data_IF_310983865689
#
_entry.id   IF_310983865689
#
_cell.length_a   1.000
_cell.length_b   1.000
_cell.length_c   1.000
_cell.angle_alpha   90.00
_cell.angle_beta   90.00
_cell.angle_gamma   90.00
#
_symmetry.space_group_name_H-M   'P 1'
#
loop_
_entity.id
_entity.type
_entity.pdbx_description
1 polymer ?
#
# COMPACT_ATOMS: atom_id res chain seq x y z
N UNK A 1 14.09 -76.54 14.65
CA UNK A 1 14.55 -76.14 15.35
C UNK A 1 13.23 -74.79 15.74
N UNK A 2 12.41 -74.98 16.98
CA UNK A 2 11.48 -74.66 17.39
C UNK A 2 11.94 -73.78 17.96
N UNK A 3 11.97 -72.00 17.32
CA UNK A 3 12.28 -70.69 18.12
C UNK A 3 10.55 -70.61 19.28
N UNK A 4 11.19 -70.67 20.28
CA UNK A 4 10.40 -70.47 21.30
C UNK A 4 10.40 -68.86 22.22
N UNK A 5 9.29 -68.18 21.47
CA UNK A 5 9.16 -66.98 21.87
C UNK A 5 8.70 -67.11 23.35
N UNK A 6 9.45 -65.73 24.29
CA UNK A 6 9.21 -65.95 25.38
C UNK A 6 7.95 -64.92 25.55
N UNK A 7 6.65 -65.22 26.23
CA UNK A 7 5.68 -64.61 26.52
C UNK A 7 5.69 -62.99 25.88
N UNK A 8 7.11 -62.29 27.29
CA UNK A 8 7.36 -61.22 27.26
C UNK A 8 8.11 -60.78 25.99
N UNK A 9 8.55 -61.33 25.18
CA UNK A 9 9.16 -60.82 23.89
C UNK A 9 7.74 -60.59 23.25
N UNK A 10 6.87 -61.03 23.26
CA UNK A 10 5.29 -61.11 21.66
C UNK A 10 4.66 -59.87 22.89
N UNK A 11 4.76 -59.89 23.97
CA UNK A 11 4.07 -58.55 24.78
C UNK A 11 5.18 -57.25 24.47
N UNK A 12 6.30 -57.33 24.49
CA UNK A 12 7.01 -55.73 24.85
C UNK A 12 6.96 -55.59 22.34
N UNK A 13 7.01 -56.75 21.78
CA UNK A 13 6.58 -56.27 20.29
C UNK A 13 5.23 -55.70 20.11
N UNK A 14 4.04 -56.09 20.75
CA UNK A 14 2.99 -55.52 20.59
C UNK A 14 2.88 -54.24 21.08
N UNK A 15 3.58 -53.76 22.28
CA UNK A 15 3.41 -52.66 23.04
C UNK A 15 4.11 -51.70 22.12
N UNK A 16 5.55 -51.94 21.50
CA UNK A 16 6.35 -51.12 20.35
C UNK A 16 5.51 -50.85 19.56
N UNK A 17 4.42 -51.90 18.77
CA UNK A 17 3.99 -52.02 17.54
C UNK A 17 2.62 -50.68 17.63
N UNK A 18 2.30 -50.58 18.86
CA UNK A 18 1.20 -49.99 19.42
C UNK A 18 2.18 -48.57 19.53
N UNK A 19 2.77 -48.14 20.24
CA UNK A 19 3.43 -46.96 20.22
C UNK A 19 4.16 -46.68 19.02
N UNK A 20 4.07 -47.14 17.63
CA UNK A 20 5.14 -46.87 16.72
C UNK A 20 3.43 -46.43 15.52
N UNK A 21 2.22 -46.76 15.53
CA UNK A 21 1.39 -46.72 15.39
C UNK A 21 0.47 -45.60 16.10
N UNK A 22 0.51 -45.07 17.44
CA UNK A 22 0.02 -44.16 17.93
C UNK A 22 1.37 -42.40 17.46
N UNK A 23 2.55 -42.58 17.38
CA UNK A 23 3.31 -41.75 16.91
C UNK A 23 3.50 -41.32 15.45
N UNK A 24 2.94 -42.55 14.41
CA UNK A 24 2.36 -42.41 12.92
C UNK A 24 1.10 -41.61 13.24
N UNK A 25 -0.11 -41.84 13.79
CA UNK A 25 -1.14 -41.53 14.17
C UNK A 25 -0.76 -39.94 14.71
N UNK A 26 -0.28 -39.80 15.65
CA UNK A 26 -0.40 -38.39 15.97
C UNK A 26 0.68 -37.60 14.87
N UNK A 27 1.87 -37.82 14.23
CA UNK A 27 2.58 -37.18 12.93
C UNK A 27 1.17 -36.77 12.09
N UNK A 28 0.25 -37.62 11.55
CA UNK A 28 -0.28 -37.12 10.55
C UNK A 28 -1.35 -36.52 11.39
N UNK A 29 -1.49 -36.73 12.04
CA UNK A 29 -2.88 -35.38 12.67
C UNK A 29 -2.13 -34.25 12.57
N UNK A 30 -0.67 -33.88 13.48
CA UNK A 30 0.03 -32.76 13.19
C UNK A 30 0.03 -32.21 11.77
N UNK A 31 0.38 -33.44 11.00
CA UNK A 31 0.84 -32.58 9.54
C UNK A 31 -1.20 -32.28 9.21
N UNK A 32 -1.95 -32.51 9.09
CA UNK A 32 -3.25 -32.76 9.18
C UNK A 32 -3.80 -31.37 9.45
N UNK A 33 -4.06 -30.64 10.73
CA UNK A 33 -3.99 -29.64 11.73
C UNK A 33 -3.78 -28.27 11.40
N UNK A 34 -2.26 -28.92 10.86
CA UNK A 34 -1.09 -27.45 10.36
C UNK A 34 -1.46 -27.56 8.74
N UNK A 35 -1.48 -28.16 8.32
CA UNK A 35 -1.90 -28.07 6.55
C UNK A 35 -0.18 -28.04 6.59
N UNK A 36 0.76 -27.83 7.38
CA UNK A 36 2.29 -28.41 6.97
C UNK A 36 2.56 -29.49 7.18
N UNK A 37 3.70 -29.64 6.06
CA UNK A 37 4.82 -31.32 5.78
C UNK A 37 5.70 -31.08 6.79
N UNK A 38 6.00 -30.31 6.96
CA UNK A 38 7.12 -29.82 7.99
C UNK A 38 7.10 -29.10 9.04
N UNK A 39 6.76 -29.19 10.18
CA UNK A 39 6.79 -28.04 11.04
C UNK A 39 8.07 -27.67 11.76
N UNK A 40 8.49 -28.71 11.90
CA UNK A 40 10.07 -28.89 12.95
C UNK A 40 11.09 -28.81 12.18
N UNK A 41 12.69 -28.10 12.40
CA UNK A 41 13.34 -28.16 11.66
C UNK A 41 14.09 -29.98 11.68
N UNK A 42 13.97 -30.38 12.78
CA UNK A 42 14.03 -31.69 12.63
C UNK A 42 13.51 -32.74 11.51
N UNK A 43 12.56 -31.96 11.02
CA UNK A 43 12.00 -32.74 10.04
C UNK A 43 12.73 -32.81 8.81
N UNK A 44 12.68 -31.37 8.31
CA UNK A 44 13.72 -31.40 7.31
C UNK A 44 14.39 -29.59 6.97
N UNK A 45 15.69 -29.66 7.53
CA UNK A 45 16.06 -28.05 8.55
C UNK A 45 16.24 -27.34 7.10
N UNK A 46 16.28 -27.99 5.92
CA UNK A 46 16.45 -27.23 4.77
C UNK A 46 15.49 -26.16 4.05
N UNK A 47 14.00 -27.34 4.05
CA UNK A 47 12.64 -26.39 3.99
C UNK A 47 12.18 -25.55 4.85
N UNK A 48 12.38 -25.85 6.09
CA UNK A 48 12.16 -25.08 7.40
C UNK A 48 12.39 -23.63 7.45
N UNK A 49 14.06 -23.92 6.75
CA UNK A 49 15.03 -22.77 7.01
C UNK A 49 14.59 -21.93 5.89
N UNK A 50 14.58 -22.51 4.62
CA UNK A 50 13.82 -21.42 3.19
C UNK A 50 12.17 -21.05 3.68
N UNK A 51 11.46 -21.96 4.55
CA UNK A 51 10.07 -21.51 4.59
C UNK A 51 10.54 -20.18 5.12
N UNK A 52 11.28 -20.12 6.57
CA UNK A 52 11.70 -19.21 7.52
C UNK A 52 12.17 -17.80 6.79
N UNK A 53 13.09 -17.60 5.59
CA UNK A 53 13.40 -16.63 4.70
C UNK A 53 12.54 -15.87 4.00
N UNK A 54 11.38 -17.00 3.55
CA UNK A 54 10.60 -16.64 2.57
C UNK A 54 9.13 -15.76 3.23
N UNK A 55 9.04 -16.56 4.38
CA UNK A 55 8.46 -15.56 5.57
C UNK A 55 8.94 -13.95 5.55
N UNK A 56 9.93 -14.18 6.09
CA UNK A 56 10.67 -12.70 6.00
C UNK A 56 10.55 -11.93 5.11
N UNK A 57 10.79 -12.22 3.84
CA UNK A 57 10.83 -11.39 2.27
C UNK A 57 9.47 -11.44 2.55
N UNK A 58 8.00 -11.90 2.19
CA UNK A 58 7.11 -11.89 2.23
C UNK A 58 6.85 -10.59 3.41
N UNK A 59 6.87 -10.53 4.33
CA UNK A 59 6.87 -9.45 5.09
C UNK A 59 7.43 -8.39 5.20
N UNK A 60 8.20 -8.34 4.43
CA UNK A 60 9.10 -7.27 3.82
C UNK A 60 8.42 -6.70 2.35
N UNK A 61 7.89 -7.57 1.80
CA UNK A 61 7.39 -7.13 0.47
C UNK A 61 5.67 -6.08 0.90
N UNK A 62 5.27 -6.81 1.95
CA UNK A 62 3.97 -6.25 2.93
C UNK A 62 4.10 -4.39 3.63
N UNK A 63 5.58 -4.26 3.63
CA UNK A 63 6.12 -2.94 4.55
C UNK A 63 5.79 -2.31 3.21
N UNK A 64 6.56 -2.81 2.21
CA UNK A 64 6.57 -1.37 1.09
C UNK A 64 5.46 -1.30 0.14
N UNK A 65 4.36 -2.44 0.32
CA UNK A 65 3.08 -2.25 0.06
C UNK A 65 2.52 -1.25 0.97
N UNK A 66 2.47 -1.06 2.55
CA UNK A 66 2.39 -0.20 3.49
C UNK A 66 2.68 1.14 2.47
N UNK A 67 3.68 1.35 2.79
CA UNK A 67 4.62 2.71 1.87
C UNK A 67 4.11 3.20 0.68
N UNK A 68 3.72 1.87 -0.24
CA UNK A 68 3.23 2.34 -1.61
C UNK A 68 1.86 2.74 -1.44
N UNK A 69 1.04 2.18 -0.85
CA UNK A 69 -0.76 2.83 -0.43
C UNK A 69 -0.59 4.41 -0.12
N UNK A 70 0.74 4.48 1.15
CA UNK A 70 0.92 5.76 2.02
C UNK A 70 1.01 6.89 0.59
N UNK A 71 2.51 6.49 -0.21
CA UNK A 71 2.43 7.85 -1.08
C UNK A 71 1.70 8.32 -2.44
N UNK A 72 0.52 6.72 -2.60
CA UNK A 72 -0.40 6.76 -3.84
C UNK A 72 -1.50 7.47 -3.12
N UNK A 73 -1.66 7.47 -1.86
CA UNK A 73 -3.40 8.14 -1.21
C UNK A 73 -2.79 9.54 -1.26
N UNK A 74 -1.56 9.96 -0.75
CA UNK A 74 -0.97 11.58 -0.37
C UNK A 74 -0.86 11.86 -2.13
N UNK A 75 -0.21 11.17 -2.97
CA UNK A 75 -0.23 12.39 -4.16
C UNK A 75 -1.29 12.14 -4.85
N UNK A 76 -2.67 11.50 -4.56
CA UNK A 76 -3.76 11.40 -5.47
C UNK A 76 -4.73 12.26 -4.85
N UNK A 77 -4.69 12.87 -2.99
CA UNK A 77 -4.91 14.06 -2.68
C UNK A 77 -4.59 15.24 -3.43
N UNK A 78 -3.44 15.34 -3.64
CA UNK A 78 -2.85 16.64 -4.17
C UNK A 78 -3.03 16.41 -5.69
N UNK A 79 -3.48 15.17 -6.67
CA UNK A 79 -3.55 15.45 -7.50
C UNK A 79 -4.81 16.27 -7.95
N UNK A 80 -6.44 15.23 -6.82
CA UNK A 80 -7.25 16.42 -6.81
C UNK A 80 -7.59 17.66 -6.09
N UNK A 81 -6.53 18.10 -5.44
CA UNK A 81 -6.64 20.00 -5.08
C UNK A 81 -5.71 20.43 -6.47
N UNK A 82 -4.95 19.82 -7.04
CA UNK A 82 -4.33 20.69 -7.93
C UNK A 82 -5.23 20.52 -9.33
N UNK A 83 -5.87 19.44 -9.71
CA UNK A 83 -6.74 19.47 -10.90
C UNK A 83 -7.75 20.56 -10.28
N UNK A 84 -8.50 20.79 -9.41
CA UNK A 84 -9.48 21.58 -9.32
C UNK A 84 -9.00 23.28 -9.35
N UNK A 85 -7.71 23.20 -8.53
CA UNK A 85 -7.27 24.52 -9.04
C UNK A 85 -6.41 24.61 -10.65
N UNK A 86 -6.29 24.07 -10.99
CA UNK A 86 -5.89 23.90 -12.93
C UNK A 86 -7.50 24.39 -13.67
N UNK A 87 -8.45 23.86 -12.94
CA UNK A 87 -9.90 24.36 -13.58
C UNK A 87 -9.82 25.96 -13.50
N UNK A 88 -9.94 26.30 -11.90
CA UNK A 88 -9.89 27.36 -11.35
C UNK A 88 -9.07 28.41 -12.07
N UNK A 89 -7.97 27.78 -12.50
CA UNK A 89 -6.71 28.78 -12.99
C UNK A 89 -7.54 29.24 -15.00
N UNK A 90 -8.03 27.89 -15.49
CA UNK A 90 -8.50 28.06 -16.67
C UNK A 90 -9.71 29.31 -16.50
N UNK A 91 -10.57 28.97 -15.73
CA UNK A 91 -11.43 30.63 -15.27
C UNK A 91 -10.60 31.63 -15.69
N UNK A 92 -10.13 31.73 -14.54
CA UNK A 92 -9.52 33.11 -14.76
C UNK A 92 -8.91 33.54 -15.80
N UNK A 93 -8.11 32.54 -16.64
CA UNK A 93 -7.89 32.73 -18.44
C UNK A 93 -8.79 33.15 -19.12
N UNK A 94 -10.15 32.77 -18.53
CA UNK A 94 -11.04 33.10 -19.19
C UNK A 94 -11.76 34.62 -18.94
N UNK A 95 -11.98 34.56 -17.61
CA UNK A 95 -11.87 36.23 -17.07
C UNK A 95 -11.19 37.53 -17.76
N UNK A 96 -9.80 36.85 -18.07
CA UNK A 96 -9.00 37.53 -18.05
C UNK A 96 -9.02 38.08 -19.56
N UNK A 97 -8.92 37.27 -20.68
CA UNK A 97 -9.70 37.53 -21.97
C UNK A 97 -10.98 37.97 -22.08
N UNK A 98 -11.96 37.81 -21.58
CA UNK A 98 -13.05 38.61 -21.65
C UNK A 98 -12.73 40.20 -21.11
N UNK A 99 -11.86 40.13 -19.78
CA UNK A 99 -11.55 42.16 -19.60
C UNK A 99 -10.75 42.54 -20.63
N UNK A 100 -10.33 42.23 -21.69
CA UNK A 100 -9.88 42.46 -22.68
C UNK A 100 -11.03 42.96 -24.15
N UNK A 101 -12.10 43.20 -23.72
CA UNK A 101 -12.87 43.28 -24.81
C UNK A 101 -13.24 45.10 -24.39
N UNK A 102 -12.54 45.75 -25.73
CA UNK A 102 -13.21 47.35 -25.59
C UNK A 102 -14.48 47.84 -25.37
N UNK A 103 -15.36 46.79 -25.02
CA UNK A 103 -17.07 47.10 -24.67
C UNK A 103 -17.51 47.12 -23.65
N UNK A 104 -16.50 46.32 -22.62
CA UNK A 104 -16.52 46.75 -21.19
C UNK A 104 -16.68 48.05 -20.29
N UNK A 105 -17.57 48.10 -19.50
CA UNK A 105 -17.71 49.11 -19.07
C UNK A 105 -17.37 49.14 -17.72
N UNK A 106 -17.00 49.98 -16.18
CA UNK A 106 -16.78 50.12 -14.98
C UNK A 106 -17.76 49.10 -14.63
N UNK A 107 -18.91 49.19 -14.79
CA UNK A 107 -19.64 47.95 -13.81
C UNK A 107 -19.40 46.63 -14.00
N UNK A 108 -19.01 46.37 -15.37
CA UNK A 108 -18.79 45.01 -16.27
C UNK A 108 -17.29 44.65 -15.21
N UNK A 109 -16.22 45.62 -15.03
CA UNK A 109 -14.81 45.04 -14.37
C UNK A 109 -15.18 44.73 -12.86
N UNK A 110 -16.31 45.33 -12.14
CA UNK A 110 -16.21 45.39 -10.80
C UNK A 110 -16.93 43.76 -10.64
N UNK A 111 -17.81 43.38 -11.67
CA UNK A 111 -18.44 42.34 -11.73
C UNK A 111 -17.13 40.89 -12.53
N UNK A 112 -16.39 41.18 -13.10
CA UNK A 112 -14.95 40.42 -12.88
C UNK A 112 -14.51 40.24 -12.26
N UNK A 113 -14.17 41.58 -11.25
CA UNK A 113 -13.01 41.44 -10.07
C UNK A 113 -14.08 40.83 -9.39
N UNK A 114 -15.35 40.67 -8.81
CA UNK A 114 -15.72 39.93 -8.04
C UNK A 114 -15.88 38.02 -8.10
N UNK A 115 -15.78 37.54 -9.03
CA UNK A 115 -15.61 36.51 -9.52
C UNK A 115 -14.25 36.37 -9.39
N UNK A 116 -13.01 36.66 -9.79
CA UNK A 116 -11.55 37.05 -9.86
C UNK A 116 -11.29 36.50 -8.28
N UNK A 117 -11.97 37.30 -7.35
CA UNK A 117 -11.98 37.83 -5.77
C UNK A 117 -12.24 36.04 -5.23
N UNK A 118 -13.43 35.46 -5.99
CA UNK A 118 -14.42 34.46 -5.74
C UNK A 118 -12.83 33.10 -5.57
N UNK A 119 -12.17 33.07 -7.04
CA UNK A 119 -11.69 32.16 -7.41
C UNK A 119 -10.38 31.97 -7.18
N UNK A 120 -10.26 33.49 -6.47
CA UNK A 120 -8.82 33.50 -5.78
C UNK A 120 -8.78 32.87 -4.12
N UNK A 121 -10.10 32.86 -4.07
CA UNK A 121 -10.21 32.90 -2.32
C UNK A 121 -10.56 31.23 -2.63
N UNK A 122 -11.27 30.51 -3.18
CA UNK A 122 -11.26 29.13 -3.40
C UNK A 122 -9.97 28.34 -3.65
N UNK A 123 -9.10 28.94 -4.29
CA UNK A 123 -7.63 28.40 -4.61
C UNK A 123 -6.80 28.27 -3.16
N UNK A 124 -7.23 29.88 -2.67
CA UNK A 124 -6.18 29.77 -1.47
C UNK A 124 -6.60 28.70 -0.33
N UNK A 125 -8.06 28.46 -0.09
CA UNK A 125 -8.85 27.72 0.54
C UNK A 125 -8.28 25.70 0.02
N UNK A 126 -7.48 25.64 -1.42
CA UNK A 126 -7.34 24.59 -1.94
C UNK A 126 -5.83 24.35 -1.64
N UNK A 127 -5.18 25.31 -1.71
CA UNK A 127 -3.70 25.66 -1.33
C UNK A 127 -3.31 25.24 0.23
N UNK A 128 -4.33 25.32 1.14
CA UNK A 128 -4.25 24.65 2.71
C UNK A 128 -5.02 23.80 3.00
N UNK A 129 -5.39 22.90 1.88
CA UNK A 129 -6.31 21.60 2.27
C UNK A 129 -5.60 20.97 2.91
N UNK A 130 -6.72 19.53 3.80
CA UNK A 130 -6.11 18.94 5.03
C UNK A 130 -6.74 17.78 4.54
N UNK A 131 -6.43 16.34 4.41
CA UNK A 131 -6.43 15.10 4.50
C UNK A 131 -7.82 14.77 5.79
N UNK A 132 -8.48 13.37 5.19
CA UNK A 132 -9.49 13.33 6.32
C UNK A 132 -9.01 13.12 7.74
N UNK A 133 -7.24 12.71 8.10
CA UNK A 133 -6.41 12.82 9.40
C UNK A 133 -6.19 14.05 9.95
N UNK A 134 -6.42 15.33 8.95
CA UNK A 134 -5.62 16.52 9.49
C UNK A 134 -4.37 17.26 9.00
N UNK A 135 -3.96 16.13 8.33
CA UNK A 135 -2.37 17.06 8.09
C UNK A 135 -2.45 17.67 6.51
N UNK A 136 -1.90 18.23 6.44
CA UNK A 136 -1.49 18.89 5.34
C UNK A 136 -1.54 18.26 3.73
N UNK A 137 -2.28 18.64 2.94
CA UNK A 137 -2.19 17.73 2.04
C UNK A 137 -0.66 18.00 0.87
N UNK A 138 -0.55 19.52 0.79
CA UNK A 138 0.47 19.94 0.32
C UNK A 138 1.93 19.99 1.35
N UNK A 139 2.86 19.47 1.47
CA UNK A 139 4.40 19.99 2.40
C UNK A 139 4.73 20.94 2.44
N UNK A 140 5.11 21.88 3.56
CA UNK A 140 5.35 23.06 3.79
C UNK A 140 6.99 23.03 3.59
N UNK A 141 7.69 21.69 3.33
CA UNK A 141 9.16 21.33 3.42
C UNK A 141 9.72 21.87 1.94
N UNK A 142 10.62 22.57 1.80
CA UNK A 142 10.98 22.96 0.09
C UNK A 142 11.40 21.15 -0.27
N UNK A 143 12.30 19.96 1.10
CA UNK A 143 12.64 18.69 0.26
C UNK A 143 11.77 17.51 0.65
N UNK A 144 11.14 17.03 0.23
CA UNK A 144 10.06 16.49 0.55
C UNK A 144 10.62 14.60 1.36
N UNK A 145 10.07 14.02 2.36
CA UNK A 145 10.41 12.73 2.61
C UNK A 145 10.42 12.04 1.62
N UNK A 146 11.83 10.88 1.62
CA UNK A 146 11.11 9.94 0.56
C UNK A 146 11.00 8.76 1.11
N UNK A 147 9.63 8.22 0.68
CA UNK A 147 9.67 7.00 0.99
C UNK A 147 10.32 5.50 0.54
N UNK A 148 10.54 4.50 1.20
CA UNK A 148 11.03 3.41 0.24
C UNK A 148 9.59 2.51 -0.16
N UNK A 149 10.01 1.84 -1.75
CA UNK A 149 8.99 1.57 -2.31
C UNK A 149 9.40 0.17 -3.01
N UNK A 150 10.36 -0.43 -2.95
CA UNK A 150 11.33 -1.36 -3.15
C UNK A 150 12.38 -1.22 -2.91
N UNK A 151 12.95 -2.36 -2.51
CA UNK A 151 14.32 -2.57 -2.80
C UNK A 151 15.08 -2.02 -2.99
N UNK A 152 15.89 -0.61 -2.86
CA UNK A 152 16.88 0.31 -3.31
C UNK A 152 16.07 1.46 -4.15
N UNK A 153 14.65 1.27 -4.42
CA UNK A 153 14.15 2.81 -5.14
C UNK A 153 13.19 3.24 -4.03
N UNK A 154 13.53 4.64 -3.43
CA UNK A 154 12.78 5.81 -2.95
C UNK A 154 11.94 7.18 -3.67
N UNK A 155 10.65 6.79 -3.51
CA UNK A 155 9.87 7.97 -4.26
C UNK A 155 10.01 9.08 -3.01
N UNK A 156 9.46 10.54 -3.54
CA UNK A 156 8.71 11.44 -2.51
C UNK A 156 7.31 11.39 -1.97
N UNK A 157 7.03 11.36 -0.77
CA UNK A 157 6.05 11.46 0.29
C UNK A 157 4.35 11.69 -0.04
N UNK A 158 4.82 13.15 -0.91
CA UNK A 158 4.01 13.93 -1.33
C UNK A 158 4.29 15.03 -2.35
N UNK A 159 3.47 16.01 -2.16
CA UNK A 159 3.87 17.20 -3.27
C UNK A 159 4.16 18.55 -2.26
N UNK A 160 5.19 18.99 -2.56
CA UNK A 160 5.68 20.85 -1.82
C UNK A 160 4.91 21.31 -2.19
N UNK A 161 4.63 22.12 -1.19
CA UNK A 161 3.69 23.59 -1.02
C UNK A 161 4.50 24.63 -2.46
N UNK A 162 5.99 24.64 -2.01
CA UNK A 162 6.83 25.38 -2.70
C UNK A 162 6.96 25.30 -3.95
N UNK A 163 7.28 24.14 -4.34
CA UNK A 163 7.59 23.57 -5.85
C UNK A 163 5.83 23.73 -6.63
N UNK A 164 5.05 23.97 -5.68
CA UNK A 164 3.82 23.72 -6.68
C UNK A 164 2.92 25.11 -6.74
N UNK A 165 3.28 25.74 -5.74
CA UNK A 165 2.55 27.35 -5.79
C UNK A 165 3.51 27.95 -5.73
N UNK A 166 4.62 28.11 -5.54
CA UNK A 166 6.25 29.11 -5.31
C UNK A 166 6.97 28.91 -4.18
N UNK A 167 8.06 29.77 -4.83
CA UNK A 167 9.17 29.64 -3.23
C UNK A 167 8.92 30.49 -1.98
N UNK A 168 8.15 31.64 -2.21
CA UNK A 168 8.01 32.31 -1.41
C UNK A 168 6.69 32.47 -0.41
N UNK A 169 6.02 31.96 -0.75
CA UNK A 169 4.57 31.38 0.40
C UNK A 169 5.18 29.24 1.11
N UNK A 170 4.35 29.06 1.62
CA UNK A 170 3.90 28.45 2.76
C UNK A 170 2.33 28.19 3.31
N UNK A 171 2.29 27.16 4.18
CA UNK A 171 0.91 27.06 4.64
C UNK A 171 0.21 28.16 5.34
N UNK A 172 1.23 28.51 6.13
CA UNK A 172 0.84 29.65 7.06
C UNK A 172 0.54 31.15 6.42
N UNK A 173 1.72 31.18 5.21
CA UNK A 173 1.13 32.55 4.37
C UNK A 173 1.02 31.72 3.31
N UNK A 174 0.17 31.26 2.37
CA UNK A 174 -0.04 31.54 1.11
C UNK A 174 -0.11 31.94 0.35
N UNK A 175 -0.56 33.53 0.87
CA UNK A 175 -0.49 34.69 0.18
C UNK A 175 0.79 35.30 -0.12
N UNK A 176 1.84 34.70 0.24
CA UNK A 176 3.32 34.86 -0.22
C UNK A 176 3.79 34.28 -1.41
N UNK A 177 2.98 33.02 -1.73
CA UNK A 177 3.19 32.37 -2.77
C UNK A 177 3.31 32.77 -4.66
N UNK A 178 4.03 32.78 -5.40
CA UNK A 178 3.85 33.23 -6.60
C UNK A 178 2.47 33.45 -7.46
N UNK A 179 1.95 31.80 -7.08
CA UNK A 179 0.49 31.55 -7.59
C UNK A 179 -0.61 32.78 -6.77
N UNK A 180 -0.35 32.49 -5.82
CA UNK A 180 -1.41 33.96 -4.99
C UNK A 180 -0.85 35.55 -5.15
N UNK A 181 0.08 35.33 -5.67
CA UNK A 181 0.47 36.77 -6.03
C UNK A 181 -0.34 37.24 -7.80
N UNK A 182 0.07 36.41 -8.53
CA UNK A 182 -0.27 36.34 -9.62
C UNK A 182 -1.35 36.62 -10.08
N UNK A 183 -2.39 35.95 -9.36
CA UNK A 183 -4.02 36.32 -9.34
C UNK A 183 -4.15 37.44 -8.97
N UNK A 184 -4.10 37.62 -7.27
CA UNK A 184 -3.92 39.00 -7.18
C UNK A 184 -3.23 40.50 -7.93
N UNK A 185 -2.45 40.27 -8.74
CA UNK A 185 -2.28 40.87 -9.24
C UNK A 185 -3.31 41.23 -10.76
N UNK A 186 -4.00 39.98 -10.92
CA UNK A 186 -4.99 40.28 -11.88
C UNK A 186 -6.39 40.61 -11.30
N UNK A 187 -6.41 40.28 -10.02
CA UNK A 187 -7.95 41.06 -9.37
C UNK A 187 -7.48 42.61 -9.11
N UNK A 188 -6.36 42.96 -9.14
CA UNK A 188 -5.95 44.53 -8.43
C UNK A 188 -6.38 45.24 -10.11
N UNK A 189 -5.40 45.03 -11.13
CA UNK A 189 -6.18 45.44 -12.36
C UNK A 189 -7.32 45.32 -12.76
N UNK A 190 -8.20 44.28 -12.53
CA UNK A 190 -9.45 44.30 -12.32
C UNK A 190 -9.85 45.44 -11.63
N UNK A 191 -9.81 45.46 -10.23
CA UNK A 191 -9.99 46.89 -9.36
C UNK A 191 -10.16 48.11 -10.28
N UNK A 192 -8.84 48.26 -10.84
CA UNK A 192 -7.68 49.67 -11.50
C UNK A 192 -9.14 50.08 -12.42
N UNK A 193 -9.37 49.32 -13.23
CA UNK A 193 -10.10 49.28 -14.39
C UNK A 193 -11.72 49.55 -14.27
N UNK A 194 -12.30 48.91 -13.03
CA UNK A 194 -12.96 49.17 -12.53
C UNK A 194 -13.52 50.78 -12.11
N UNK A 195 -12.79 50.80 -11.59
CA UNK A 195 -12.48 52.47 -10.81
C UNK A 195 -12.45 53.48 -11.77
N UNK A 196 -11.92 53.26 -13.00
CA UNK A 196 -11.09 53.84 -14.27
C UNK A 196 -9.94 54.59 -13.93
N UNK A 197 -8.98 53.87 -13.25
CA UNK A 197 -7.64 54.45 -12.85
C UNK A 197 -6.73 53.56 -14.18
N UNK A 198 -5.93 54.10 -14.31
CA UNK A 198 -5.00 53.53 -15.43
C UNK A 198 -4.05 52.38 -14.31
N UNK A 199 -4.36 51.03 -14.97
CA UNK A 199 -3.54 50.03 -13.99
C UNK A 199 -2.11 50.09 -13.64
N UNK A 200 -2.06 49.74 -12.45
CA UNK A 200 -0.27 50.11 -12.00
C UNK A 200 0.62 48.65 -12.45
N UNK A 201 -0.19 47.53 -13.30
CA UNK A 201 0.47 46.61 -14.20
C UNK A 201 -0.04 46.55 -15.62
N UNK A 202 0.82 46.42 -16.58
CA UNK A 202 0.29 45.93 -17.87
C UNK A 202 -0.15 44.66 -18.14
N UNK A 203 -1.42 44.89 -19.24
CA UNK A 203 -2.29 43.37 -19.11
C UNK A 203 -1.18 42.17 -19.42
N UNK A 204 -0.33 42.31 -20.16
CA UNK A 204 0.43 41.40 -20.68
C UNK A 204 1.70 41.02 -19.74
N UNK A 205 2.04 41.64 -18.21
CA UNK A 205 2.60 41.10 -17.11
C UNK A 205 1.43 40.32 -16.45
N UNK A 206 0.21 40.72 -16.22
CA UNK A 206 -0.63 40.07 -15.77
C UNK A 206 -1.39 38.28 -16.32
N UNK A 207 -0.92 38.78 -17.67
CA UNK A 207 -1.29 37.28 -18.74
C UNK A 207 -0.14 36.35 -18.49
N UNK A 208 1.26 37.14 -18.21
CA UNK A 208 1.95 36.09 -18.35
C UNK A 208 2.38 35.36 -17.02
N UNK A 209 2.09 36.26 -15.29
CA UNK A 209 1.43 35.97 -14.51
C UNK A 209 0.73 34.45 -14.26
N UNK A 210 -0.31 34.70 -14.78
CA UNK A 210 -1.41 33.60 -14.70
C UNK A 210 -1.18 32.20 -15.45
N UNK A 211 -0.53 32.45 -17.06
CA UNK A 211 0.25 31.49 -17.71
C UNK A 211 1.63 31.05 -16.91
N UNK A 212 2.76 31.10 -16.36
CA UNK A 212 3.79 31.09 -15.38
C UNK A 212 3.27 30.07 -14.43
N UNK A 213 1.71 30.46 -13.29
CA UNK A 213 1.29 30.31 -12.18
C UNK A 213 0.57 28.66 -12.99
N UNK A 214 -0.07 28.83 -14.21
CA UNK A 214 -0.96 27.59 -14.63
C UNK A 214 0.17 26.57 -14.89
N UNK A 215 0.96 26.98 -15.55
CA UNK A 215 2.69 26.05 -16.09
C UNK A 215 2.86 25.20 -14.85
N UNK A 216 3.57 26.00 -13.70
CA UNK A 216 3.72 25.61 -12.58
C UNK A 216 3.23 24.63 -12.15
N UNK A 217 2.04 24.85 -11.77
CA UNK A 217 1.01 23.75 -11.22
C UNK A 217 0.85 22.62 -12.11
N UNK A 218 0.67 22.53 -13.70
CA UNK A 218 0.52 21.67 -14.19
C UNK A 218 1.78 20.82 -14.35
N UNK A 219 3.15 21.59 -13.92
CA UNK A 219 4.52 20.88 -14.24
C UNK A 219 4.26 19.94 -12.61
N UNK A 220 3.44 20.97 -11.25
CA UNK A 220 3.70 19.57 -10.28
C UNK A 220 2.62 18.83 -10.22
N UNK A 221 1.50 18.73 -11.09
CA UNK A 221 1.12 18.01 -11.09
C UNK A 221 1.11 16.82 -11.92
N UNK A 222 1.68 16.82 -13.18
CA UNK A 222 2.49 16.22 -14.01
C UNK A 222 3.62 15.07 -13.20
N UNK A 223 4.56 15.74 -12.35
CA UNK A 223 5.61 15.05 -11.52
C UNK A 223 4.51 14.19 -10.66
N UNK A 224 3.46 14.70 -9.65
CA UNK A 224 3.05 13.41 -9.30
C UNK A 224 1.88 12.74 -9.64
N UNK A 225 1.57 12.69 -10.80
CA UNK A 225 1.27 11.97 -11.80
C UNK A 225 2.19 10.63 -12.03
N UNK A 226 3.55 11.80 -12.55
CA UNK A 226 5.08 10.54 -12.38
C UNK A 226 5.47 9.57 -11.04
N UNK A 227 5.24 10.07 -10.11
CA UNK A 227 5.50 9.51 -8.92
C UNK A 227 4.37 7.93 -8.42
N UNK A 228 3.12 8.54 -8.60
CA UNK A 228 1.84 7.56 -8.59
C UNK A 228 2.57 6.48 -10.11
N UNK A 229 2.65 6.61 -11.13
CA UNK A 229 2.73 5.90 -12.06
C UNK A 229 4.06 4.66 -11.72
N UNK A 230 5.20 5.33 -11.26
CA UNK A 230 6.40 4.86 -10.74
C UNK A 230 6.07 3.91 -9.39
N UNK A 231 5.07 4.67 -8.65
CA UNK A 231 4.73 3.43 -7.67
C UNK A 231 3.33 2.19 -8.11
N UNK A 232 2.73 2.64 -8.68
CA UNK A 232 1.88 1.68 -9.43
C UNK A 232 2.52 0.69 -10.07
N UNK A 233 3.77 1.03 -10.95
CA UNK A 233 4.73 -0.54 -11.36
C UNK A 233 5.52 -0.96 -10.45
N UNK A 234 5.53 -0.50 -9.27
CA UNK A 234 6.39 -1.39 -8.48
C UNK A 234 5.35 -1.88 -7.70
N UNK A 235 4.43 -1.14 -7.40
CA UNK A 235 2.91 -2.27 -6.93
C UNK A 235 3.11 -3.68 -7.66
N UNK A 236 2.59 -3.68 -8.75
CA UNK A 236 2.85 -4.80 -9.87
C UNK A 236 3.80 -5.20 -9.78
N UNK A 237 4.69 -5.14 -9.66
CA UNK A 237 5.86 -6.22 -9.87
C UNK A 237 6.05 -6.72 -8.28
N UNK A 238 6.10 -6.32 -7.54
CA UNK A 238 6.16 -6.50 -5.75
C UNK A 238 4.62 -7.87 -5.75
N UNK A 239 3.48 -7.67 -6.20
CA UNK A 239 2.38 -8.32 -6.56
C UNK A 239 2.62 -9.76 -6.98
N UNK A 240 3.74 -9.55 -8.13
CA UNK A 240 3.92 -10.74 -8.62
C UNK A 240 5.20 -11.40 -7.84
N UNK A 241 6.11 -10.60 -7.84
CA UNK A 241 7.00 -11.40 -7.12
C UNK A 241 6.39 -11.98 -5.42
N UNK A 242 5.40 -11.42 -4.92
CA UNK A 242 4.96 -11.96 -3.84
C UNK A 242 4.26 -13.22 -3.93
N UNK A 243 3.53 -12.98 -4.91
CA UNK A 243 2.81 -14.46 -5.44
C UNK A 243 3.53 -15.70 -5.73
N UNK A 244 4.47 -15.61 -6.27
CA UNK A 244 5.56 -16.28 -6.80
C UNK A 244 6.36 -16.79 -5.65
N UNK A 245 6.54 -16.13 -4.47
CA UNK A 245 7.31 -16.23 -3.02
C UNK A 245 6.28 -17.55 -2.70
N UNK A 246 5.04 -16.78 -2.80
CA UNK A 246 3.98 -17.69 -2.08
C UNK A 246 4.04 -19.13 -2.45
N UNK A 247 4.04 -19.26 -3.66
CA UNK A 247 3.71 -20.38 -4.40
C UNK A 247 4.87 -21.06 -4.28
N UNK A 248 5.88 -20.56 -4.25
CA UNK A 248 6.90 -21.30 -3.60
C UNK A 248 7.56 -21.90 -2.30
N UNK A 249 6.70 -21.36 -1.51
CA UNK A 249 6.58 -21.30 0.02
C UNK A 249 5.41 -22.70 0.44
N UNK A 250 4.29 -22.38 -0.36
CA UNK A 250 3.12 -23.59 -0.32
C UNK A 250 3.86 -25.07 -0.93
N UNK A 251 4.58 -24.95 -2.23
CA UNK A 251 5.30 -25.84 -2.83
C UNK A 251 6.48 -26.43 -2.02
N UNK A 252 7.06 -25.68 -0.85
CA UNK A 252 8.38 -26.19 0.16
C UNK A 252 7.44 -27.08 1.23
N UNK A 253 6.71 -26.52 1.57
CA UNK A 253 6.05 -27.01 3.42
C UNK A 253 4.56 -27.31 3.38
N UNK A 254 3.58 -26.60 2.38
CA UNK A 254 2.34 -27.66 2.43
C UNK A 254 2.49 -29.05 2.10
N UNK A 255 1.63 -29.39 3.02
CA UNK A 255 1.37 -30.87 2.91
C UNK A 255 -0.02 -31.17 1.91
N UNK A 256 0.19 -32.54 1.16
CA UNK A 256 -0.81 -32.90 0.77
C UNK A 256 -2.37 -33.22 1.68
N UNK A 257 -3.25 -32.72 1.49
CA UNK A 257 -4.54 -32.96 2.63
C UNK A 257 -4.90 -34.30 2.27
N UNK A 258 -5.29 -34.37 1.16
CA UNK A 258 -5.77 -35.67 0.35
C UNK A 258 -4.98 -36.79 1.01
N UNK A 259 -3.73 -36.69 0.56
CA UNK A 259 -2.56 -37.86 1.23
C UNK A 259 -2.61 -38.36 2.33
N UNK A 260 -2.30 -37.17 3.09
CA UNK A 260 -2.09 -36.93 4.80
C UNK A 260 -3.23 -37.72 4.97
N UNK A 261 -4.62 -37.06 4.92
CA UNK A 261 -5.90 -37.35 5.33
C UNK A 261 -5.75 -38.87 5.23
N UNK A 262 -5.54 -39.45 4.39
CA UNK A 262 -5.99 -40.99 3.91
C UNK A 262 -4.90 -41.59 4.85
N UNK A 263 -2.98 -41.25 4.74
CA UNK A 263 -2.01 -41.92 6.02
C UNK A 263 -3.03 -41.72 7.25
N UNK A 264 -3.02 -40.30 7.67
CA UNK A 264 -4.01 -40.66 8.91
C UNK A 264 -5.05 -41.28 9.45
N UNK A 265 -5.98 -41.68 8.53
CA UNK A 265 -7.20 -42.62 8.40
C UNK A 265 -6.64 -44.41 8.76
N UNK A 266 -5.37 -44.17 7.55
CA UNK A 266 -4.46 -45.66 7.73
C UNK A 266 -4.18 -45.98 9.12
N UNK A 267 -3.33 -44.84 9.45
CA UNK A 267 -2.47 -45.13 10.70
C UNK A 267 -3.40 -45.24 12.13
N UNK A 268 -4.51 -44.90 12.35
CA UNK A 268 -5.60 -44.84 13.07
C UNK A 268 -6.21 -46.31 13.03
N UNK A 269 -6.44 -46.64 11.71
CA UNK A 269 -7.29 -47.86 11.36
C UNK A 269 -5.99 -49.40 11.53
N UNK A 270 -4.72 -48.78 11.81
CA UNK A 270 -3.64 -49.92 12.48
C UNK A 270 -3.31 -49.95 13.69
N UNK A 271 -3.71 -48.85 14.43
CA UNK A 271 -3.42 -48.38 15.73
C UNK A 271 -4.55 -49.01 16.10
N UNK A 272 -6.09 -49.06 16.11
CA UNK A 272 -6.67 -49.71 16.88
C UNK A 272 -6.84 -51.19 16.15
N UNK A 273 -6.18 -52.05 15.45
CA UNK A 273 -6.04 -53.26 15.03
C UNK A 273 -4.98 -53.76 16.33
N UNK A 274 -3.81 -52.55 16.02
CA UNK A 274 -3.02 -53.23 17.32
C UNK A 274 -3.27 -53.46 18.39
N UNK A 275 -3.85 -52.46 19.01
CA UNK A 275 -4.52 -52.54 20.30
C UNK A 275 -5.98 -53.47 20.29
N UNK A 276 -6.25 -53.90 19.53
CA UNK A 276 -7.45 -55.23 19.61
C UNK A 276 -6.62 -56.53 19.39
N UNK A 277 -5.47 -56.88 18.91
CA UNK A 277 -4.86 -57.30 18.52
C UNK A 277 -3.83 -58.07 20.16
N UNK A 278 -3.30 -56.80 20.36
CA UNK A 278 -2.82 -56.72 22.16
C UNK A 278 -3.96 -57.56 23.66
N UNK A 279 -4.42 -57.05 22.97
CA UNK A 279 -5.96 -56.91 23.77
C UNK A 279 -6.22 -58.88 23.83
N UNK A 280 -6.24 -59.35 22.56
CA UNK A 280 -6.58 -60.77 22.02
C UNK A 280 -5.23 -61.70 22.65
N UNK A 281 -4.16 -60.95 22.69
CA UNK A 281 -2.33 -61.87 23.41
C UNK A 281 -2.75 -61.69 24.63
N UNK A 282 -3.02 -60.54 25.51
CA UNK A 282 -3.27 -60.39 26.99
C UNK A 282 -4.18 -61.72 27.18
N UNK A 283 -5.64 -61.99 26.53
CA UNK A 283 -6.67 -62.41 26.81
C UNK A 283 -6.10 -64.47 26.53
N UNK A 284 -5.43 -64.64 25.98
CA UNK A 284 -4.58 -65.78 25.40
C UNK A 284 -3.98 -66.03 26.61
N UNK A 285 -3.06 -65.05 26.83
CA UNK A 285 -1.63 -65.82 27.93
C UNK A 285 -2.34 -65.60 29.54
N UNK A 286 -3.35 -65.05 29.91
CA UNK A 286 -4.39 -65.11 31.02
C UNK A 286 -4.84 -66.72 31.23
N UNK A 287 -5.40 -67.13 29.90
CA UNK A 287 -6.29 -68.44 30.02
C UNK A 287 -5.25 -69.43 30.25
N UNK A 288 -4.00 -69.59 29.52
CA UNK A 288 -2.74 -70.05 29.44
C UNK A 288 -2.28 -70.34 30.86
N UNK A 289 -2.26 -70.14 32.13
CA UNK A 289 -1.65 -69.97 33.67
C UNK A 289 -3.00 -70.17 34.57
N UNK A 290 -3.92 -70.55 34.12
CA UNK A 290 -5.10 -71.24 34.98
C UNK A 290 -4.96 -72.79 34.84
#
# INVERSE_FOLDING_TARGET
>A
MSVRFSSNQVVDAGVQGMDNALADAMSWNQKVTSGKQYSKASDNAYAVSRGVRLDFDISRLEMFKTNQNFVMSSHANAQTQMDSMINEMNSLKQLFVQSQSGALNKSNFAALKVQAEQIRDTIKTQMTARDATGNPIFNNEAEINKVQIEPNVMVESGVSFQRAFGTDGNLTYPENSSLYKNINNFVTYLGEMATGTMPSKAATLVSDGLNTSFDQLTMAEQRSGGVAAQVDNARNAMTAFGTQMAASQSALLDTDMAAATASYTRAQTLLNAAQAMFARLQQSNLFSKL
#
